data_IF_677838103738
#
_entry.id   IF_677838103738
#
_cell.length_a   1.000
_cell.length_b   1.000
_cell.length_c   1.000
_cell.angle_alpha   90.00
_cell.angle_beta   90.00
_cell.angle_gamma   90.00
#
_symmetry.space_group_name_H-M   'P 1'
#
loop_
_entity.id
_entity.type
_entity.pdbx_description
1 polymer ?
#
# COMPACT_ATOMS: atom_id res chain seq x y z
N UNK A 1 -5.17 4.84 -27.16
CA UNK A 1 -4.21 3.45 -27.26
C UNK A 1 -5.52 2.59 -26.96
N UNK A 2 -5.41 1.43 -27.77
CA UNK A 2 -6.48 0.49 -28.20
C UNK A 2 -6.09 -0.44 -27.41
N UNK A 3 -6.54 -1.29 -26.21
CA UNK A 3 -6.32 -2.16 -25.67
C UNK A 3 -7.68 -3.26 -24.98
N UNK A 4 -7.17 -4.70 -26.02
CA UNK A 4 -8.39 -5.54 -25.34
C UNK A 4 -8.74 -5.73 -24.11
N UNK A 5 -10.22 -6.14 -23.70
CA UNK A 5 -10.46 -5.98 -22.70
C UNK A 5 -9.82 -6.64 -20.99
N UNK A 6 -9.09 -7.94 -21.73
CA UNK A 6 -8.36 -8.61 -20.53
C UNK A 6 -7.07 -7.95 -20.82
N UNK A 7 -6.94 -7.02 -21.46
CA UNK A 7 -5.13 -6.09 -21.48
C UNK A 7 -5.43 -5.25 -20.78
N UNK A 8 -6.68 -4.49 -20.08
CA UNK A 8 -6.47 -3.33 -19.77
C UNK A 8 -6.02 -2.80 -18.97
N UNK A 9 -5.32 -3.48 -17.80
CA UNK A 9 -4.52 -3.28 -16.55
C UNK A 9 -3.10 -3.60 -16.99
N UNK A 10 -3.29 -4.54 -18.21
CA UNK A 10 -1.76 -5.34 -17.91
C UNK A 10 -0.74 -3.96 -18.60
N UNK A 11 -0.78 -2.22 -18.82
CA UNK A 11 0.15 -1.45 -18.80
C UNK A 11 0.63 -0.91 -17.68
N UNK A 12 -0.61 -0.80 -16.36
CA UNK A 12 -0.53 -0.69 -15.24
C UNK A 12 0.26 -1.66 -14.18
N UNK A 13 0.39 -2.74 -14.31
CA UNK A 13 1.21 -3.71 -14.06
C UNK A 13 2.47 -3.91 -14.56
N UNK A 14 2.80 -4.15 -15.98
CA UNK A 14 3.94 -3.61 -16.33
C UNK A 14 4.99 -2.18 -15.18
N UNK A 15 4.13 -1.04 -15.59
CA UNK A 15 4.89 -0.49 -14.81
C UNK A 15 5.21 -0.22 -13.39
N UNK A 16 4.19 -1.34 -12.81
CA UNK A 16 4.57 -1.59 -11.01
C UNK A 16 5.75 -2.49 -11.27
N UNK A 17 5.83 -3.84 -12.17
CA UNK A 17 6.80 -4.52 -12.27
C UNK A 17 7.98 -4.05 -12.76
N UNK A 18 8.41 -2.97 -13.18
CA UNK A 18 9.26 -2.03 -13.57
C UNK A 18 10.11 -0.82 -12.28
N UNK A 19 9.07 -1.10 -11.41
CA UNK A 19 9.37 0.28 -10.54
C UNK A 19 9.83 -0.91 -9.52
N UNK A 20 8.94 -1.98 -9.36
CA UNK A 20 9.15 -3.19 -8.24
C UNK A 20 10.76 -3.19 -7.84
N UNK A 21 10.49 -2.96 -6.12
CA UNK A 21 12.24 -3.03 -5.62
C UNK A 21 13.28 -4.63 -6.42
N UNK A 22 12.51 -5.73 -6.54
CA UNK A 22 12.77 -7.18 -7.06
C UNK A 22 13.88 -6.44 -8.51
N UNK A 23 13.17 -5.66 -9.13
CA UNK A 23 13.89 -5.19 -10.91
C UNK A 23 14.36 -3.72 -10.98
N UNK A 24 13.98 -2.78 -10.10
CA UNK A 24 14.26 -1.42 -10.23
C UNK A 24 15.62 -1.10 -9.34
N UNK A 25 15.83 -2.56 -8.11
CA UNK A 25 16.81 -2.19 -7.31
C UNK A 25 16.97 -0.69 -6.63
N UNK A 26 16.29 -0.14 -5.86
CA UNK A 26 16.16 1.47 -5.89
C UNK A 26 17.16 1.95 -4.70
N UNK A 27 18.22 3.23 -4.74
CA UNK A 27 19.34 3.44 -4.46
C UNK A 27 19.28 3.12 -2.84
N UNK A 28 18.15 3.19 -1.87
CA UNK A 28 18.46 2.86 -0.79
C UNK A 28 17.97 1.49 0.14
N UNK A 29 17.97 0.78 -0.93
CA UNK A 29 17.99 -0.66 -0.93
C UNK A 29 19.10 -1.24 -0.69
N UNK A 30 19.07 -2.53 0.54
CA UNK A 30 20.09 -3.15 0.83
C UNK A 30 20.48 -4.04 -0.57
N UNK A 31 21.65 -4.90 -0.31
CA UNK A 31 21.71 -5.83 -0.74
C UNK A 31 21.43 -7.58 -0.60
N UNK A 32 20.80 -7.51 0.61
CA UNK A 32 20.51 -8.70 0.99
C UNK A 32 18.69 -8.35 0.98
N UNK A 33 18.09 -7.23 1.24
CA UNK A 33 16.79 -6.87 0.77
C UNK A 33 16.81 -7.20 -0.53
N UNK A 34 17.71 -6.63 -1.36
CA UNK A 34 16.98 -6.93 -2.87
C UNK A 34 17.51 -8.31 -3.23
N UNK A 35 18.22 -9.07 -2.95
CA UNK A 35 18.35 -10.87 -3.10
C UNK A 35 16.93 -11.16 -2.36
N UNK A 36 16.51 -10.69 -0.91
CA UNK A 36 15.46 -11.41 -0.50
C UNK A 36 14.19 -11.61 -0.99
N UNK A 37 13.75 -9.97 -1.24
CA UNK A 37 12.77 -9.93 -2.49
C UNK A 37 12.57 -10.18 -4.10
N UNK A 38 13.80 -10.16 -4.90
CA UNK A 38 14.24 -11.13 -5.78
C UNK A 38 13.98 -12.47 -5.96
N UNK A 39 14.35 -13.38 -4.73
CA UNK A 39 13.59 -14.44 -3.96
C UNK A 39 12.22 -15.00 -3.91
N UNK A 40 11.49 -14.15 -3.17
CA UNK A 40 10.29 -13.99 -2.69
C UNK A 40 9.47 -14.03 -3.70
N UNK A 41 9.41 -12.93 -5.09
CA UNK A 41 8.82 -12.62 -5.93
C UNK A 41 8.75 -13.85 -7.13
N UNK A 42 9.90 -14.82 -7.16
CA UNK A 42 10.33 -16.09 -7.72
C UNK A 42 9.30 -17.19 -7.37
N UNK A 43 8.88 -17.15 -5.86
CA UNK A 43 8.18 -18.20 -5.38
C UNK A 43 7.09 -18.05 -5.17
N UNK A 44 6.06 -16.21 -5.42
CA UNK A 44 4.63 -16.15 -5.17
C UNK A 44 4.45 -16.82 -6.39
N UNK A 45 2.52 -17.12 -6.18
CA UNK A 45 1.38 -17.65 -6.72
C UNK A 45 0.78 -16.30 -7.48
N UNK A 46 0.00 -16.26 -8.34
CA UNK A 46 -0.47 -15.26 -9.27
C UNK A 46 -1.32 -14.65 -7.77
N UNK A 47 -1.34 -14.81 -7.25
CA UNK A 47 -2.62 -13.66 -5.86
C UNK A 47 -2.10 -13.00 -5.21
N UNK A 48 -0.70 -14.04 -4.67
CA UNK A 48 0.36 -12.93 -3.93
C UNK A 48 1.06 -12.18 -5.19
N UNK A 49 1.40 -12.28 -6.52
CA UNK A 49 2.10 -11.47 -7.21
C UNK A 49 1.51 -10.72 -7.36
N UNK A 50 0.30 -10.47 -7.74
CA UNK A 50 -0.43 -9.47 -8.13
C UNK A 50 -1.05 -7.89 -6.82
N UNK A 51 -0.61 -8.89 -5.58
CA UNK A 51 -0.66 -7.86 -4.45
C UNK A 51 0.46 -7.25 -3.97
N UNK A 52 1.68 -7.81 -4.53
CA UNK A 52 2.94 -7.41 -4.05
C UNK A 52 3.57 -6.51 -5.08
N UNK A 53 2.79 -6.95 -6.77
CA UNK A 53 3.31 -5.14 -7.61
C UNK A 53 2.13 -4.30 -7.64
N UNK A 54 0.97 -5.13 -7.43
CA UNK A 54 0.05 -3.57 -6.74
C UNK A 54 -0.45 -4.15 -5.85
N UNK A 55 0.04 -3.11 -4.31
CA UNK A 55 -0.54 -3.26 -3.03
C UNK A 55 -1.97 -2.79 -2.66
N UNK A 56 -2.59 -3.55 -1.81
CA UNK A 56 -3.74 -3.00 -1.40
C UNK A 56 -3.67 -2.06 -0.64
N UNK A 57 -4.44 -1.03 -0.99
CA UNK A 57 -4.83 0.20 0.11
C UNK A 57 -5.96 0.43 0.23
N UNK A 58 -6.31 -0.13 1.76
CA UNK A 58 -7.71 -0.59 2.10
C UNK A 58 -8.23 0.73 3.42
N UNK A 59 -9.49 1.76 3.28
CA UNK A 59 -9.93 2.71 3.83
C UNK A 59 -10.21 2.20 5.20
N UNK A 60 -9.68 2.37 6.54
CA UNK A 60 -9.88 2.51 7.78
C UNK A 60 -10.75 3.34 7.95
N UNK A 61 -10.99 4.67 7.91
CA UNK A 61 -11.89 5.18 8.74
C UNK A 61 -12.91 5.84 8.40
N UNK A 62 -13.78 4.78 7.59
CA UNK A 62 -15.24 4.52 7.28
C UNK A 62 -15.46 3.63 7.42
N UNK A 63 -15.24 2.67 8.10
CA UNK A 63 -15.49 1.18 8.38
C UNK A 63 -17.37 1.19 8.82
N UNK A 64 -17.47 0.35 8.17
CA UNK A 64 -18.89 -0.38 8.87
C UNK A 64 -18.69 -1.73 10.09
N UNK A 65 -19.44 -1.06 11.21
CA UNK A 65 -18.91 -2.29 11.99
C UNK A 65 -20.08 -3.63 11.60
N UNK A 66 -20.77 -3.46 11.38
CA UNK A 66 -21.76 -4.61 11.27
C UNK A 66 -21.79 -5.60 10.04
N UNK A 67 -20.73 -5.41 9.57
CA UNK A 67 -20.28 -6.47 7.70
C UNK A 67 -18.55 -6.76 8.29
N UNK A 68 -18.37 -8.06 8.30
CA UNK A 68 -17.08 -8.62 8.35
C UNK A 68 -16.72 -8.48 6.92
N UNK A 69 -17.03 -7.95 6.05
CA UNK A 69 -16.18 -7.66 4.67
C UNK A 69 -15.21 -6.72 4.80
N UNK A 70 -14.08 -6.76 4.13
CA UNK A 70 -12.78 -6.41 4.27
C UNK A 70 -13.07 -4.76 3.02
N UNK A 71 -12.96 -3.52 3.59
CA UNK A 71 -13.26 -2.15 2.56
C UNK A 71 -12.92 -2.42 1.49
N UNK A 72 -14.01 -2.28 0.27
CA UNK A 72 -12.64 -2.11 -1.05
C UNK A 72 -11.85 -1.41 -1.37
N UNK A 73 -10.61 -1.79 -2.01
CA UNK A 73 -8.91 -1.11 -1.62
C UNK A 73 -9.56 -0.39 -2.72
N UNK A 74 -8.47 1.07 -2.34
CA UNK A 74 -8.86 2.07 -2.98
C UNK A 74 -7.25 2.53 -4.26
N UNK A 75 -7.09 3.25 -5.30
CA UNK A 75 -6.40 3.42 -5.92
C UNK A 75 -4.78 3.54 -5.06
N UNK A 76 -3.47 2.60 -5.87
CA UNK A 76 -2.13 3.54 -4.76
C UNK A 76 -2.12 4.68 -5.15
N UNK A 77 -2.29 5.58 -5.20
CA UNK A 77 -1.77 6.60 -5.40
C UNK A 77 -1.90 7.70 -4.14
N UNK A 78 -1.00 8.99 -3.41
CA UNK A 78 -1.12 9.51 -2.81
C UNK A 78 -2.61 10.80 -2.54
N UNK A 79 -2.68 10.93 -3.83
CA UNK A 79 -4.46 11.59 -4.32
C UNK A 79 -5.56 10.76 -3.59
N UNK A 80 -5.38 9.78 -3.26
CA UNK A 80 -6.30 9.34 -2.29
C UNK A 80 -6.05 8.89 -1.15
N UNK A 81 -4.92 9.36 -0.30
CA UNK A 81 -4.97 9.42 0.78
C UNK A 81 -5.24 10.44 1.35
N UNK A 82 -6.30 11.06 2.41
CA UNK A 82 -7.32 12.00 2.68
C UNK A 82 -6.14 12.65 4.51
N UNK A 83 -6.43 13.29 4.65
CA UNK A 83 -5.54 14.08 5.90
C UNK A 83 -6.25 13.44 7.47
N UNK A 84 -7.83 13.22 6.74
CA UNK A 84 -8.43 12.72 7.86
C UNK A 84 -8.61 11.14 7.71
N UNK A 85 -7.90 11.21 7.45
CA UNK A 85 -7.76 9.09 6.51
C UNK A 85 -7.16 8.34 7.53
N UNK A 86 -7.54 7.05 7.57
CA UNK A 86 -6.65 6.11 8.22
C UNK A 86 -6.84 5.07 6.97
N UNK A 87 -5.55 4.12 6.53
CA UNK A 87 -5.82 3.33 5.57
C UNK A 87 -4.88 2.67 5.71
N UNK A 88 -4.81 1.13 5.56
CA UNK A 88 -3.89 -0.38 5.65
C UNK A 88 -3.59 -0.34 4.81
N UNK A 89 -2.07 -0.38 3.98
CA UNK A 89 -1.59 -0.79 2.90
C UNK A 89 -0.98 -2.30 3.20
N UNK A 90 -0.94 -2.81 2.13
CA UNK A 90 -0.80 -4.35 2.37
C UNK A 90 -0.05 -4.71 1.06
N UNK A 91 1.02 -5.38 0.75
CA UNK A 91 1.79 -6.00 -0.17
C UNK A 91 2.27 -7.32 -0.18
N UNK A 92 1.83 -8.08 0.82
CA UNK A 92 2.13 -9.27 0.98
C UNK A 92 3.52 -9.82 1.72
N UNK A 93 4.41 -8.85 2.03
CA UNK A 93 5.83 -8.56 2.51
C UNK A 93 5.40 -7.70 3.66
N UNK A 94 5.34 -5.90 3.58
CA UNK A 94 4.94 -5.48 4.65
C UNK A 94 3.27 -4.91 4.38
N UNK A 95 3.28 -4.12 5.69
CA UNK A 95 2.18 -3.74 6.00
C UNK A 95 2.14 -3.06 7.08
N UNK A 96 1.49 -1.55 6.25
CA UNK A 96 2.02 -0.14 6.74
C UNK A 96 0.47 0.26 7.08
N UNK A 97 -0.16 0.99 8.53
CA UNK A 97 -0.78 1.58 8.63
C UNK A 97 -0.69 2.87 8.85
N UNK A 98 -1.30 3.73 7.35
CA UNK A 98 -0.99 4.92 7.61
C UNK A 98 -2.08 5.59 7.73
N UNK A 99 -1.83 6.78 8.70
CA UNK A 99 -2.94 7.83 9.19
C UNK A 99 -3.02 9.36 9.38
N UNK A 100 -3.28 10.34 8.89
CA UNK A 100 -3.64 11.55 8.63
C UNK A 100 -3.62 12.33 9.98
N UNK A 101 -3.03 13.58 9.95
CA UNK A 101 -2.90 14.26 11.08
C UNK A 101 -4.34 15.14 11.52
N UNK A 102 -5.01 15.13 10.66
CA UNK A 102 -7.08 15.60 10.84
C UNK A 102 -7.48 14.63 11.04
N UNK A 103 -7.38 13.41 11.29
CA UNK A 103 -7.93 12.68 12.14
C UNK A 103 -8.94 12.65 13.45
N UNK A 104 -10.34 12.55 13.38
CA UNK A 104 -10.99 12.54 14.33
C UNK A 104 -10.06 12.02 15.66
N UNK A 105 -10.56 12.92 16.83
CA UNK A 105 -9.83 13.08 18.05
C UNK A 105 -9.98 11.66 18.70
N UNK A 106 -11.97 11.52 18.55
CA UNK A 106 -12.33 10.05 18.97
C UNK A 106 -12.39 8.80 18.05
N UNK A 107 -11.98 8.95 17.13
CA UNK A 107 -10.85 7.76 16.60
C UNK A 107 -9.86 7.12 16.97
N UNK A 108 -9.05 8.64 16.96
CA UNK A 108 -7.89 8.21 17.65
C UNK A 108 -8.17 7.77 18.54
N UNK A 109 -8.61 8.06 19.84
CA UNK A 109 -8.56 7.40 20.89
C UNK A 109 -9.30 6.10 20.63
N UNK A 110 -10.53 6.05 19.89
CA UNK A 110 -10.93 4.55 20.05
C UNK A 110 -9.91 3.50 19.42
N UNK A 111 -8.83 3.76 18.70
CA UNK A 111 -8.19 2.85 18.01
C UNK A 111 -6.56 2.81 18.70
N UNK A 112 -6.28 4.18 18.80
CA UNK A 112 -4.43 3.98 19.79
C UNK A 112 -4.74 4.13 20.77
N UNK A 113 -6.11 4.98 21.87
CA UNK A 113 -6.41 4.96 23.13
C UNK A 113 -5.35 6.45 23.43
N UNK A 114 -4.82 7.04 22.42
CA UNK A 114 -4.13 8.41 22.87
C UNK A 114 -5.34 9.99 22.35
N UNK A 115 -5.01 10.79 22.95
CA UNK A 115 -6.13 11.77 22.35
C UNK A 115 -5.99 12.61 20.93
N UNK A 116 -4.62 12.39 20.58
CA UNK A 116 -4.39 12.95 19.39
C UNK A 116 -3.64 11.97 18.50
N UNK A 117 -3.60 12.65 17.15
CA UNK A 117 -2.49 11.77 16.14
C UNK A 117 -1.21 11.76 16.32
N UNK A 118 -1.29 13.07 16.96
CA UNK A 118 1.08 13.28 17.44
C UNK A 118 1.15 12.52 18.70
N UNK A 119 0.27 12.06 19.05
CA UNK A 119 0.62 11.41 20.46
C UNK A 119 0.74 9.71 20.43
N UNK A 120 0.81 9.28 18.94
CA UNK A 120 0.53 7.47 18.58
C UNK A 120 2.05 7.37 18.71
N UNK A 121 2.90 6.43 19.83
CA UNK A 121 3.76 6.28 19.22
C UNK A 121 4.24 5.31 17.90
N UNK A 122 4.52 5.34 16.70
CA UNK A 122 4.76 5.06 15.56
C UNK A 122 6.23 3.64 15.54
N UNK A 123 6.77 3.82 16.77
CA UNK A 123 7.45 2.84 17.00
C UNK A 123 6.79 1.28 17.36
N UNK A 124 5.73 1.71 17.45
CA UNK A 124 4.79 0.11 17.81
C UNK A 124 4.82 -0.59 16.88
N UNK A 125 4.68 -1.68 17.16
CA UNK A 125 4.04 -2.93 15.94
C UNK A 125 3.14 -3.50 15.68
N UNK A 126 2.11 -3.00 16.78
CA UNK A 126 0.59 -3.70 16.61
C UNK A 126 0.03 -2.34 17.75
N UNK A 127 -1.34 -2.64 17.40
CA UNK A 127 -2.05 -1.50 18.03
C UNK A 127 -2.59 -2.12 19.57
N UNK A 128 -2.83 -1.23 20.17
CA UNK A 128 -3.13 -1.47 21.85
C UNK A 128 -4.46 -2.32 21.52
N UNK A 129 -4.71 -2.96 22.76
CA UNK A 129 -6.12 -4.45 22.88
C UNK A 129 -7.04 -3.33 23.82
N UNK A 130 -7.58 -2.48 23.12
CA UNK A 130 -8.88 -1.56 23.59
C UNK A 130 -9.91 -2.33 23.27
N UNK A 131 -10.95 -2.07 24.52
CA UNK A 131 -12.08 -3.06 24.56
C UNK A 131 -13.53 -1.59 24.06
N UNK A 132 -13.20 -1.63 22.36
CA UNK A 132 -14.33 -1.21 21.77
C UNK A 132 -15.08 -1.59 20.41
N UNK A 133 -15.65 -1.48 19.68
CA UNK A 133 -15.99 -2.28 18.83
C UNK A 133 -15.41 -1.98 17.82
N UNK A 134 -14.93 -0.33 17.55
CA UNK A 134 -13.65 -0.09 16.26
C UNK A 134 -12.56 -0.59 16.19
N UNK A 135 -11.62 -0.46 17.17
CA UNK A 135 -10.57 -1.25 17.66
C UNK A 135 -10.98 -2.72 17.69
N UNK A 136 -11.47 -3.19 18.16
CA UNK A 136 -12.13 -4.82 17.65
C UNK A 136 -11.91 -5.06 16.11
N UNK A 137 -12.76 -4.05 15.41
CA UNK A 137 -12.80 -4.29 14.22
C UNK A 137 -11.30 -4.37 13.42
N UNK A 138 -10.64 -3.16 13.75
CA UNK A 138 -9.34 -2.74 13.19
C UNK A 138 -8.47 -3.83 13.30
N UNK A 139 -8.54 -4.40 13.99
CA UNK A 139 -7.40 -5.45 14.66
C UNK A 139 -8.08 -6.77 14.28
N UNK A 140 -9.17 -7.20 13.92
CA UNK A 140 -9.96 -8.11 12.86
C UNK A 140 -9.80 -8.04 11.66
N UNK A 141 -9.60 -6.53 11.14
CA UNK A 141 -9.29 -6.59 9.57
C UNK A 141 -7.76 -6.51 9.21
N UNK A 142 -7.24 -6.49 10.10
CA UNK A 142 -5.90 -6.60 10.32
C UNK A 142 -5.41 -8.29 9.93
N UNK A 143 -6.31 -8.49 11.45
CA UNK A 143 -5.49 -10.37 11.38
C UNK A 143 -6.40 -11.21 10.12
N UNK A 144 -7.24 -10.58 9.40
CA UNK A 144 -8.17 -11.10 8.31
C UNK A 144 -6.95 -11.03 7.40
N UNK A 145 -6.41 -9.88 6.76
CA UNK A 145 -5.06 -9.76 5.68
C UNK A 145 -4.58 -10.43 5.90
N UNK A 146 -3.79 -11.15 7.20
CA UNK A 146 -2.54 -11.47 7.66
C UNK A 146 -3.27 -13.16 6.85
N UNK A 147 -4.01 -13.44 7.25
CA UNK A 147 -4.63 -14.94 7.42
C UNK A 147 -4.90 -15.44 5.41
N UNK A 148 -4.84 -14.13 4.61
CA UNK A 148 -4.98 -14.11 3.07
C UNK A 148 -3.57 -14.53 2.68
N UNK A 149 -2.46 -14.38 3.42
CA UNK A 149 -0.80 -13.95 3.20
C UNK A 149 -0.41 -15.08 3.78
N UNK A 150 1.03 -15.98 2.69
CA UNK A 150 1.46 -16.79 3.18
C UNK A 150 2.74 -16.57 4.65
N UNK A 151 3.22 -15.56 4.73
CA UNK A 151 3.96 -14.49 5.44
C UNK A 151 3.50 -13.86 6.14
N UNK A 152 3.30 -13.83 7.73
CA UNK A 152 3.28 -12.59 9.04
C UNK A 152 3.74 -11.47 8.37
N UNK A 153 3.26 -10.42 7.53
CA UNK A 153 3.76 -9.09 7.98
C UNK A 153 3.42 -8.29 8.95
N UNK A 154 5.02 -8.00 9.27
CA UNK A 154 5.24 -7.11 10.91
C UNK A 154 3.89 -5.62 9.73
N UNK A 155 3.52 -4.96 11.02
CA UNK A 155 2.76 -3.86 10.93
C UNK A 155 4.07 -2.52 11.17
N UNK A 156 3.59 -1.89 10.23
CA UNK A 156 4.54 -0.51 10.13
C UNK A 156 3.59 0.58 10.63
N UNK A 157 3.31 1.50 11.47
CA UNK A 157 2.67 3.02 12.31
C UNK A 157 2.90 3.86 11.13
N UNK A 158 2.21 4.67 10.33
CA UNK A 158 2.68 5.81 9.32
C UNK A 158 2.36 6.57 10.03
N UNK A 159 2.71 7.54 10.45
CA UNK A 159 2.07 8.93 10.25
C UNK A 159 2.45 9.72 9.40
N UNK A 160 1.55 10.89 8.52
CA UNK A 160 1.71 12.06 7.74
C UNK A 160 2.24 12.78 7.93
N UNK A 161 3.20 13.37 6.92
CA UNK A 161 4.51 14.04 7.12
C UNK A 161 5.84 13.53 7.75
N UNK A 162 5.86 12.05 8.61
CA UNK A 162 7.12 11.83 8.88
C UNK A 162 7.90 10.84 7.83
N UNK A 163 8.87 10.52 8.46
CA UNK A 163 9.89 9.95 7.28
C UNK A 163 9.41 8.43 7.26
N UNK A 164 8.92 7.88 7.73
CA UNK A 164 8.38 6.73 7.11
C UNK A 164 7.42 6.40 6.26
N UNK A 165 6.51 8.05 6.31
CA UNK A 165 5.71 7.81 4.85
C UNK A 165 6.30 8.20 3.08
N UNK A 166 7.99 8.68 3.75
CA UNK A 166 8.09 8.67 2.10
C UNK A 166 8.81 7.11 1.79
N UNK A 167 9.10 6.10 2.42
CA UNK A 167 9.06 4.97 2.47
C UNK A 167 7.43 4.24 1.80
N UNK A 168 6.81 4.47 2.94
CA UNK A 168 5.39 4.32 2.53
C UNK A 168 4.87 4.60 1.16
N UNK A 169 5.25 5.89 0.39
CA UNK A 169 5.20 6.42 -0.78
C UNK A 169 5.59 5.60 -1.64
N UNK A 170 6.83 4.50 -1.62
CA UNK A 170 7.51 3.88 -2.76
C UNK A 170 6.09 2.82 -3.32
N UNK A 171 5.41 2.43 -2.48
CA UNK A 171 4.14 1.60 -2.67
C UNK A 171 2.86 2.25 -3.36
N UNK A 172 3.21 3.28 -2.97
CA UNK A 172 1.89 4.16 -4.21
C UNK A 172 2.68 4.10 -5.86
N UNK A 173 1.92 2.96 -6.21
CA UNK A 173 3.00 2.54 -7.60
C UNK A 173 2.32 3.03 -8.55
N UNK A 174 0.93 3.74 -8.41
CA UNK A 174 0.70 5.04 -9.39
C UNK A 174 0.82 5.77 -9.53
N UNK A 175 2.10 6.87 -8.28
CA UNK A 175 2.18 7.65 -9.02
C UNK A 175 4.45 7.76 -9.12
N UNK A 176 4.68 9.22 -9.32
CA UNK A 176 5.79 9.53 -9.80
C UNK A 176 6.86 8.85 -8.31
N UNK A 177 7.63 7.96 -8.72
CA UNK A 177 8.81 6.99 -8.01
C UNK A 177 9.91 8.04 -7.70
N UNK A 178 10.36 8.27 -6.40
CA UNK A 178 11.55 8.95 -5.81
C UNK A 178 12.82 8.77 -5.93
N UNK A 179 12.96 7.86 -6.90
CA UNK A 179 14.14 7.69 -7.83
C UNK A 179 14.03 8.53 -8.94
N UNK A 180 12.71 9.11 -9.66
CA UNK A 180 12.04 9.87 -10.59
C UNK A 180 11.23 9.26 -11.62
N UNK A 181 11.11 7.71 -11.32
CA UNK A 181 10.41 6.42 -12.08
C UNK A 181 8.95 7.24 -12.87
N UNK A 182 8.52 7.25 -13.77
CA UNK A 182 7.74 7.77 -14.59
C UNK A 182 6.41 7.44 -13.91
N UNK A 183 5.21 8.29 -13.36
CA UNK A 183 3.97 7.95 -13.12
C UNK A 183 3.27 6.63 -14.11
N UNK A 184 1.95 6.51 -13.37
CA UNK A 184 1.48 5.29 -14.59
C UNK A 184 0.79 5.98 -15.97
N UNK A 185 0.54 7.58 -15.39
CA UNK A 185 -0.07 8.35 -16.50
C UNK A 185 0.71 8.55 -17.98
N UNK A 186 2.17 9.20 -16.64
CA UNK A 186 3.47 9.72 -17.85
C UNK A 186 3.80 7.92 -18.58
N UNK A 187 3.59 6.86 -17.88
CA UNK A 187 4.10 5.58 -18.68
C UNK A 187 3.00 5.06 -19.86
N UNK A 188 2.13 5.30 -19.81
CA UNK A 188 1.04 5.47 -20.94
C UNK A 188 1.28 6.16 -22.09
N UNK A 189 1.73 7.69 -21.38
CA UNK A 189 2.54 8.18 -23.00
C UNK A 189 3.46 7.77 -23.37
N UNK A 190 4.06 7.16 -22.58
CA UNK A 190 5.58 6.80 -23.19
C UNK A 190 4.87 5.59 -24.42
N UNK A 191 4.44 4.40 -23.62
CA UNK A 191 4.14 3.22 -24.13
C UNK A 191 3.31 3.51 -25.58
N UNK A 192 2.70 4.75 -25.65
CA UNK A 192 1.48 5.19 -26.75
C UNK A 192 2.41 5.31 -27.95
N UNK A 193 3.65 6.17 -27.69
CA UNK A 193 4.37 7.09 -28.43
C UNK A 193 5.45 5.98 -29.56
N UNK A 194 5.65 5.18 -28.15
CA UNK A 194 6.56 3.46 -28.56
C UNK A 194 5.53 2.70 -29.67
N UNK A 195 4.61 2.93 -29.08
CA UNK A 195 3.16 1.47 -30.31
C UNK A 195 3.40 2.65 -31.71
N UNK A 196 3.49 3.73 -31.34
CA UNK A 196 3.30 4.52 -32.81
C UNK A 196 4.46 4.40 -34.10
N UNK A 197 5.67 4.63 -33.20
CA UNK A 197 6.71 4.06 -33.91
C UNK A 197 6.56 2.75 -34.42
N UNK A 198 6.73 2.31 -33.91
CA UNK A 198 6.74 0.58 -34.74
C UNK A 198 5.81 0.68 -35.55
N UNK A 199 4.93 1.22 -35.52
CA UNK A 199 3.34 1.03 -36.55
C UNK A 199 3.70 2.39 -37.69
N UNK A 200 4.81 3.29 -37.46
CA UNK A 200 5.18 4.48 -38.67
C UNK A 200 6.32 3.73 -39.51
#
# INVERSE_FOLDING_TARGET
>A
LILPECMKLLPLYISCVLKSDAISGGSDMTIDDRAFVMYAVNVMDIPNSVVYFYPRLIPLHDIDLDSSDIPLPVRCSAEKLRDDGAYLLDNGIHMFLWFGMGLAPEWVQAVFGVPTSAQINTDDTKLPDLDNPLSQRIRELIAIVRLERHRFMRLTLVRQRDKMEMLMKHFLVEDRGMDGTASYVDFLCHMHKEIRSILS
#
